data_IF_430802900691
#
_entry.id   IF_430802900691
#
_cell.length_a   1.000
_cell.length_b   1.000
_cell.length_c   1.000
_cell.angle_alpha   90.00
_cell.angle_beta   90.00
_cell.angle_gamma   90.00
#
_symmetry.space_group_name_H-M   'P 1'
#
loop_
_entity.id
_entity.type
_entity.pdbx_description
1 polymer ?
#
# COMPACT_ATOMS: atom_id res chain seq x y z
N UNK A 1 -23.66 7.84 -6.61
CA UNK A 1 -22.81 7.01 -7.11
C UNK A 1 -22.70 5.53 -6.50
N UNK A 2 -21.80 5.58 -5.56
CA UNK A 2 -21.09 4.74 -4.51
C UNK A 2 -22.80 3.63 -3.80
N UNK A 3 -23.71 4.43 -3.83
CA UNK A 3 -24.90 3.77 -3.19
C UNK A 3 -25.66 2.80 -4.20
N UNK A 4 -25.33 3.34 -5.12
CA UNK A 4 -26.12 2.30 -6.70
C UNK A 4 -25.32 1.20 -6.55
N UNK A 5 -24.10 1.68 -6.88
CA UNK A 5 -22.84 0.45 -6.80
C UNK A 5 -23.28 -0.97 -5.75
N UNK A 6 -22.80 0.12 -4.14
CA UNK A 6 -23.38 -1.50 -3.11
C UNK A 6 -24.90 -2.22 -3.20
N UNK A 7 -26.12 -0.97 -3.77
CA UNK A 7 -27.65 -1.92 -4.12
C UNK A 7 -27.31 -2.77 -5.29
N UNK A 8 -26.34 -2.42 -6.09
CA UNK A 8 -26.21 -3.65 -7.45
C UNK A 8 -25.27 -4.77 -6.89
N UNK A 9 -24.35 -4.16 -5.99
CA UNK A 9 -23.27 -5.02 -5.39
C UNK A 9 -23.99 -6.55 -4.90
N UNK A 10 -25.11 -5.63 -3.72
CA UNK A 10 -25.93 -6.62 -2.57
C UNK A 10 -26.99 -7.23 -3.39
N UNK A 11 -27.43 -6.91 -4.58
CA UNK A 11 -28.40 -7.68 -5.45
C UNK A 11 -28.29 -8.93 -6.75
N UNK A 12 -27.21 -8.74 -6.58
CA UNK A 12 -26.05 -9.47 -7.88
C UNK A 12 -24.84 -10.65 -7.06
N UNK A 13 -24.35 -9.84 -5.91
CA UNK A 13 -23.47 -10.32 -5.07
C UNK A 13 -23.86 -10.83 -3.32
N UNK A 14 -24.76 -11.25 -3.42
CA UNK A 14 -25.16 -11.23 -1.90
C UNK A 14 -24.34 -12.24 -0.90
N UNK A 15 -24.04 -12.82 -1.39
CA UNK A 15 -23.03 -14.42 -0.44
C UNK A 15 -21.55 -13.25 -0.46
N UNK A 16 -21.14 -12.28 -1.02
CA UNK A 16 -19.71 -11.25 -0.91
C UNK A 16 -20.27 -10.45 -0.06
N UNK A 17 -21.45 -10.07 0.56
CA UNK A 17 -21.67 -9.45 1.85
C UNK A 17 -21.99 -10.29 3.02
N UNK A 18 -22.41 -10.99 2.58
CA UNK A 18 -22.64 -12.09 3.54
C UNK A 18 -21.35 -13.03 4.54
N UNK A 19 -20.42 -13.30 3.28
CA UNK A 19 -19.05 -13.87 3.53
C UNK A 19 -17.97 -12.33 4.66
N UNK A 20 -18.88 -11.09 4.63
CA UNK A 20 -17.74 -10.03 5.42
C UNK A 20 -18.94 -9.80 6.31
N UNK A 21 -20.09 -10.26 6.55
CA UNK A 21 -20.97 -10.01 7.70
C UNK A 21 -20.33 -10.02 9.24
N UNK A 22 -19.93 -9.10 9.91
CA UNK A 22 -19.49 -9.21 11.05
C UNK A 22 -20.16 -10.28 12.20
N UNK A 23 -19.12 -11.27 12.76
CA UNK A 23 -19.20 -12.32 13.31
C UNK A 23 -19.51 -13.72 12.56
N UNK A 24 -19.48 -13.40 11.02
CA UNK A 24 -19.26 -14.60 9.74
C UNK A 24 -17.81 -14.85 10.11
N UNK A 25 -17.62 -16.07 11.05
CA UNK A 25 -16.03 -16.97 10.92
C UNK A 25 -15.89 -17.56 9.46
N UNK A 26 -15.54 -16.33 8.51
CA UNK A 26 -14.58 -17.21 7.25
C UNK A 26 -14.01 -18.10 7.34
N UNK A 27 -13.65 -19.45 6.19
CA UNK A 27 -12.02 -19.70 6.51
C UNK A 27 -11.31 -18.88 6.72
N UNK A 28 -10.60 -18.74 8.05
CA UNK A 28 -9.31 -18.71 8.28
C UNK A 28 -8.69 -18.86 7.33
N UNK A 29 -7.45 -17.97 6.78
CA UNK A 29 -6.09 -17.78 5.66
C UNK A 29 -5.73 -18.50 6.58
N UNK A 30 -4.94 -20.05 6.03
CA UNK A 30 -3.90 -20.81 6.76
C UNK A 30 -3.27 -20.25 6.60
N UNK A 31 -2.06 -19.47 7.74
CA UNK A 31 -1.06 -19.35 7.53
C UNK A 31 0.23 -19.65 7.39
N UNK A 32 1.04 -19.56 6.61
CA UNK A 32 2.17 -20.11 5.94
C UNK A 32 3.37 -19.39 6.42
N UNK A 33 4.18 -20.31 6.66
CA UNK A 33 5.76 -19.39 7.34
C UNK A 33 6.37 -18.87 5.81
N UNK A 34 6.44 -17.69 5.98
CA UNK A 34 7.32 -16.06 5.36
C UNK A 34 8.67 -17.30 5.04
N UNK A 35 9.28 -16.85 3.97
CA UNK A 35 10.64 -17.61 3.22
C UNK A 35 11.09 -16.51 2.43
N UNK A 36 12.32 -15.79 2.80
CA UNK A 36 13.34 -15.39 2.20
C UNK A 36 14.69 -15.91 2.37
N UNK A 37 15.13 -15.55 0.98
CA UNK A 37 16.76 -15.72 0.98
C UNK A 37 17.79 -14.43 1.61
N UNK A 38 17.64 -13.88 2.39
CA UNK A 38 18.13 -12.23 2.53
C UNK A 38 17.60 -10.93 2.41
N UNK A 39 18.07 -9.98 3.20
CA UNK A 39 17.42 -8.65 3.25
C UNK A 39 17.46 -8.31 1.22
N UNK A 40 16.41 -7.58 1.37
CA UNK A 40 15.65 -7.29 -0.28
C UNK A 40 15.69 -8.39 -1.21
N UNK A 41 15.47 -9.50 -0.89
CA UNK A 41 15.29 -10.62 -1.80
C UNK A 41 13.67 -10.24 -2.22
N UNK A 42 13.06 -10.10 -0.80
CA UNK A 42 11.43 -9.97 -1.20
C UNK A 42 10.74 -8.80 -0.16
N UNK A 43 10.65 -7.45 -0.96
CA UNK A 43 10.46 -6.11 -0.22
C UNK A 43 8.26 -6.62 -0.51
N UNK A 44 7.75 -6.18 0.61
CA UNK A 44 6.28 -6.10 0.33
C UNK A 44 6.19 -4.70 0.44
N UNK A 45 4.80 -3.94 -0.47
CA UNK A 45 4.44 -2.78 -0.36
C UNK A 45 3.23 -2.39 -0.34
N UNK A 46 2.40 -1.84 0.13
CA UNK A 46 1.38 -1.23 -0.13
C UNK A 46 0.84 0.40 0.03
N UNK A 47 0.00 0.97 -0.26
CA UNK A 47 -0.79 2.72 0.23
C UNK A 47 -1.69 2.42 1.03
N UNK A 48 -1.35 3.04 2.36
CA UNK A 48 -2.82 3.12 3.54
C UNK A 48 -3.36 4.68 3.24
N UNK A 49 -4.22 4.79 2.79
CA UNK A 49 -4.88 6.10 2.26
C UNK A 49 -6.09 6.16 3.83
N UNK A 50 -5.71 6.16 4.87
CA UNK A 50 -6.80 5.98 5.73
C UNK A 50 -6.70 7.62 6.64
N UNK A 51 -6.09 8.29 6.60
CA UNK A 51 -5.51 8.75 7.30
C UNK A 51 -5.97 10.57 6.51
N UNK A 52 -6.85 11.54 7.26
CA UNK A 52 -7.45 12.34 7.16
C UNK A 52 -8.13 12.72 5.30
N UNK A 53 -8.87 12.03 5.18
CA UNK A 53 -10.01 12.37 3.98
C UNK A 53 -11.18 13.52 4.31
N UNK A 54 -11.12 14.11 5.01
CA UNK A 54 -12.05 15.06 5.61
C UNK A 54 -11.17 16.80 5.58
N UNK A 55 -10.52 17.08 4.70
CA UNK A 55 -9.53 18.60 4.62
C UNK A 55 -9.68 18.36 3.33
N UNK A 56 -10.75 19.03 3.02
CA UNK A 56 -11.66 19.86 1.80
C UNK A 56 -10.72 19.18 0.15
N UNK A 57 -10.24 17.83 0.12
CA UNK A 57 -9.38 17.10 -0.92
C UNK A 57 -8.41 17.03 -0.72
N UNK A 58 -7.44 17.34 0.08
CA UNK A 58 -6.30 16.70 -0.05
C UNK A 58 -6.09 15.97 1.04
N UNK A 59 -5.77 14.06 0.84
CA UNK A 59 -5.81 13.44 1.28
C UNK A 59 -4.11 12.92 1.99
N UNK A 60 -3.73 12.75 3.03
CA UNK A 60 -2.84 12.29 3.66
C UNK A 60 -2.30 10.54 3.81
N UNK A 61 -2.67 9.85 2.66
CA UNK A 61 -1.75 9.00 2.28
C UNK A 61 -0.28 8.54 2.95
N UNK A 62 0.15 7.07 3.30
CA UNK A 62 0.88 6.78 3.45
C UNK A 62 1.68 5.44 2.57
N UNK A 63 2.96 5.70 2.11
CA UNK A 63 3.28 4.34 1.20
C UNK A 63 4.71 3.89 2.18
N UNK A 64 4.08 2.68 2.39
CA UNK A 64 5.40 2.02 2.89
C UNK A 64 6.38 0.44 2.03
N UNK A 65 7.41 0.72 1.81
CA UNK A 65 8.05 -0.82 1.70
C UNK A 65 8.55 -1.71 2.98
N UNK A 66 8.42 -2.71 3.01
CA UNK A 66 8.99 -3.32 3.96
C UNK A 66 9.36 -4.63 3.54
N UNK A 67 10.69 -5.18 4.06
CA UNK A 67 11.65 -6.64 3.57
C UNK A 67 11.36 -7.44 4.99
N UNK A 68 10.92 -8.48 3.97
CA UNK A 68 9.97 -9.63 4.67
C UNK A 68 11.21 -10.55 5.32
N UNK A 69 12.51 -10.48 4.84
CA UNK A 69 13.29 -11.13 5.81
C UNK A 69 13.98 -10.63 7.35
N UNK A 70 14.07 -9.35 7.50
CA UNK A 70 14.74 -8.78 8.31
C UNK A 70 13.37 -8.04 8.84
N UNK A 71 12.12 -8.26 8.52
CA UNK A 71 11.05 -7.55 9.36
C UNK A 71 10.81 -5.85 9.30
N UNK A 72 12.08 -5.64 8.58
CA UNK A 72 11.98 -4.17 8.98
C UNK A 72 11.81 -3.30 7.83
N UNK A 73 11.09 -2.06 8.43
CA UNK A 73 10.30 -1.18 7.13
C UNK A 73 11.45 -0.11 6.62
N UNK A 74 11.85 -0.39 5.27
CA UNK A 74 12.80 0.24 4.85
C UNK A 74 12.74 1.93 3.83
N UNK A 75 11.37 1.93 4.03
CA UNK A 75 10.57 3.42 3.47
C UNK A 75 9.50 3.44 4.26
N UNK A 76 8.90 4.35 4.77
CA UNK A 76 7.68 5.30 4.89
C UNK A 76 7.59 6.77 4.60
N UNK A 77 6.93 6.45 3.50
CA UNK A 77 6.44 8.69 3.37
C UNK A 77 4.89 8.61 3.38
N UNK A 78 4.89 9.64 3.74
CA UNK A 78 3.26 10.43 3.35
C UNK A 78 3.18 11.11 1.78
N UNK A 79 2.21 10.72 0.99
CA UNK A 79 2.05 11.21 -0.39
C UNK A 79 0.74 11.78 -0.30
N UNK A 80 0.16 12.93 -1.33
CA UNK A 80 -0.89 13.19 -1.36
C UNK A 80 -2.26 12.86 -2.20
N UNK A 81 -1.15 11.30 -3.28
CA UNK A 81 -1.76 10.43 -3.60
C UNK A 81 -0.78 9.44 -4.03
N UNK A 82 -1.62 8.20 -3.77
CA UNK A 82 -0.93 6.84 -3.85
C UNK A 82 -2.03 5.77 -4.57
N UNK A 83 -2.53 6.16 -5.10
CA UNK A 83 -3.64 5.51 -6.06
C UNK A 83 -3.46 5.36 -7.42
N UNK A 84 -3.30 6.92 -7.98
CA UNK A 84 -2.67 6.87 -9.33
C UNK A 84 -1.31 5.84 -9.97
N UNK A 85 -1.80 5.33 -10.82
CA UNK A 85 -0.19 5.14 -12.11
C UNK A 85 1.08 5.67 -11.56
N UNK A 86 1.08 6.71 -12.03
CA UNK A 86 2.20 7.85 -11.87
C UNK A 86 2.40 8.21 -10.33
N UNK A 87 1.71 8.02 -9.50
CA UNK A 87 2.32 8.49 -8.18
C UNK A 87 2.68 6.83 -7.96
N UNK A 88 2.17 5.72 -7.62
CA UNK A 88 3.01 4.60 -7.55
C UNK A 88 4.67 4.15 -8.43
N UNK A 89 4.32 4.45 -9.53
CA UNK A 89 5.61 4.88 -10.58
C UNK A 89 6.77 5.70 -9.68
N UNK A 90 6.05 7.04 -9.16
CA UNK A 90 7.23 8.27 -8.58
C UNK A 90 7.79 7.64 -6.93
N UNK A 91 6.85 6.74 -6.41
CA UNK A 91 7.24 6.78 -5.10
C UNK A 91 8.06 4.89 -4.78
N UNK A 92 7.76 4.70 -6.26
CA UNK A 92 8.99 3.46 -6.07
C UNK A 92 10.31 4.11 -6.10
N UNK A 93 10.35 4.82 -7.67
CA UNK A 93 11.64 5.48 -7.44
C UNK A 93 12.44 6.42 -6.88
N UNK A 94 11.52 7.02 -5.74
CA UNK A 94 11.84 7.76 -4.33
C UNK A 94 12.54 6.38 -3.50
N UNK A 95 11.89 5.55 -3.60
CA UNK A 95 12.64 4.71 -2.60
C UNK A 95 13.68 3.64 -3.07
N UNK A 96 13.87 3.53 -4.53
CA UNK A 96 15.07 3.40 -5.34
C UNK A 96 16.60 4.33 -4.87
N UNK A 97 15.92 5.58 -4.89
CA UNK A 97 16.60 6.66 -4.63
C UNK A 97 17.06 7.39 -3.46
N UNK A 98 16.49 6.73 -2.09
CA UNK A 98 16.69 6.89 -0.86
C UNK A 98 17.49 5.98 -0.48
N UNK A 99 17.15 4.81 -0.70
CA UNK A 99 17.60 3.10 -0.46
C UNK A 99 19.15 3.21 -1.00
N UNK A 100 19.19 3.53 -2.38
CA UNK A 100 19.89 2.57 -3.33
C UNK A 100 19.95 1.57 -3.26
N UNK A 101 19.07 0.66 -3.20
CA UNK A 101 18.49 -0.54 -3.78
C UNK A 101 17.58 -0.97 -4.18
N UNK A 102 17.74 -1.61 -5.25
CA UNK A 102 16.37 -2.73 -5.94
C UNK A 102 16.26 -3.95 -5.55
N UNK A 103 15.02 -4.08 -4.94
CA UNK A 103 14.86 -5.51 -4.57
C UNK A 103 14.92 -6.74 -5.34
N UNK A 104 15.06 -7.75 -5.22
CA UNK A 104 14.92 -8.64 -6.15
C UNK A 104 13.62 -9.29 -6.67
N UNK A 105 12.81 -9.15 -5.93
CA UNK A 105 11.00 -9.41 -5.90
C UNK A 105 10.40 -8.21 -5.00
N UNK A 106 9.46 -7.80 -5.98
CA UNK A 106 8.64 -6.61 -4.84
C UNK A 106 7.34 -7.45 -5.44
N UNK A 107 6.37 -7.29 -3.89
CA UNK A 107 5.53 -7.90 -3.62
C UNK A 107 4.28 -6.54 -3.49
N UNK A 108 3.27 -6.72 -3.88
CA UNK A 108 1.93 -5.73 -4.20
C UNK A 108 0.64 -6.19 -3.69
N UNK A 109 -0.47 -5.58 -3.41
CA UNK A 109 -1.84 -6.05 -3.84
C UNK A 109 -2.05 -5.34 -5.40
N UNK A 110 -3.06 -6.32 -5.80
CA UNK A 110 -3.60 -5.56 -7.33
C UNK A 110 -4.45 -4.28 -6.62
N UNK A 111 -3.02 -3.30 -7.03
CA UNK A 111 -4.08 -1.93 -7.23
C UNK A 111 -4.05 -1.29 -8.86
N UNK A 112 -4.56 0.01 -8.67
CA UNK A 112 -4.37 0.64 -9.67
C UNK A 112 -3.42 1.28 -10.15
N UNK A 113 -2.64 1.44 -9.10
CA UNK A 113 -1.11 2.30 -9.35
C UNK A 113 -0.13 1.55 -9.66
N UNK A 114 -0.43 -0.18 -9.59
CA UNK A 114 0.79 -1.08 -9.62
C UNK A 114 1.66 -0.95 -11.36
N UNK A 115 1.02 -0.10 -12.08
CA UNK A 115 1.11 -0.13 -13.59
C UNK A 115 2.08 0.59 -14.04
N UNK A 116 3.08 1.64 -13.27
CA UNK A 116 4.09 2.47 -13.53
C UNK A 116 5.32 1.32 -12.70
N UNK A 117 5.27 1.65 -11.49
CA UNK A 117 6.05 0.50 -10.53
C UNK A 117 6.49 -0.53 -11.13
N UNK A 118 5.73 -1.47 -11.43
CA UNK A 118 5.71 -2.95 -12.57
C UNK A 118 6.91 -2.64 -13.65
N UNK A 119 6.74 -1.51 -14.09
CA UNK A 119 7.43 -1.22 -15.30
C UNK A 119 8.63 -0.82 -15.35
N UNK A 120 9.32 0.05 -13.98
CA UNK A 120 9.94 0.61 -13.70
C UNK A 120 10.74 -0.43 -12.59
N UNK A 121 10.22 -1.43 -11.86
CA UNK A 121 10.81 -2.43 -11.09
C UNK A 121 11.12 -3.52 -12.04
N UNK A 122 10.30 -4.06 -13.17
CA UNK A 122 10.98 -4.60 -14.47
C UNK A 122 12.44 -4.06 -15.45
N UNK A 123 12.39 -2.99 -15.59
CA UNK A 123 12.97 -2.25 -16.30
C UNK A 123 14.74 -2.15 -15.64
N UNK A 124 14.16 -1.76 -14.56
CA UNK A 124 15.75 -1.86 -13.30
C UNK A 124 16.28 -3.18 -13.21
N UNK A 125 15.43 -4.00 -12.88
CA UNK A 125 16.28 -5.05 -12.23
C UNK A 125 16.73 -5.93 -14.05
N UNK A 126 16.18 -6.06 -14.96
CA UNK A 126 16.33 -6.09 -16.48
C UNK A 126 17.95 -5.48 -16.74
N UNK A 127 18.33 -3.73 -16.47
CA UNK A 127 19.61 -3.35 -16.48
C UNK A 127 20.67 -3.70 -15.61
N UNK A 128 20.06 -3.72 -14.18
CA UNK A 128 21.17 -4.16 -13.24
C UNK A 128 21.78 -5.65 -12.84
N UNK A 129 20.60 -6.20 -13.41
CA UNK A 129 20.73 -7.66 -12.89
C UNK A 129 20.10 -8.87 -13.38
N UNK A 130 20.40 -8.80 -14.66
CA UNK A 130 19.83 -9.54 -16.15
C UNK A 130 19.93 -11.07 -15.99
N UNK A 131 20.93 -11.48 -15.29
CA UNK A 131 21.75 -12.83 -14.81
C UNK A 131 20.67 -13.46 -14.18
N UNK A 132 19.93 -12.71 -13.45
CA UNK A 132 19.05 -13.54 -12.47
C UNK A 132 17.61 -14.08 -12.84
N UNK A 133 17.27 -15.55 -12.97
CA UNK A 133 16.51 -16.30 -13.45
C UNK A 133 15.18 -15.31 -13.02
N UNK A 134 14.43 -15.31 -14.21
CA UNK A 134 13.20 -14.27 -13.67
C UNK A 134 11.71 -15.05 -13.46
N UNK A 135 11.84 -16.66 -13.99
CA UNK A 135 11.01 -17.66 -13.82
C UNK A 135 10.83 -17.93 -12.08
N UNK A 136 12.53 -18.18 -11.77
CA UNK A 136 12.21 -18.53 -10.20
C UNK A 136 12.61 -17.34 -9.41
N UNK A 137 12.87 -16.27 -9.84
CA UNK A 137 12.80 -15.26 -8.96
C UNK A 137 11.82 -13.79 -9.79
N UNK A 138 10.89 -13.67 -10.05
CA UNK A 138 10.22 -13.15 -10.46
C UNK A 138 10.01 -11.67 -9.99
N UNK A 139 10.15 -10.54 -11.06
CA UNK A 139 11.03 -8.89 -10.04
C UNK A 139 9.65 -8.61 -9.38
N UNK A 140 8.16 -9.11 -9.65
CA UNK A 140 6.94 -8.20 -9.26
C UNK A 140 5.91 -9.44 -9.33
N UNK A 141 5.34 -9.57 -8.14
CA UNK A 141 4.25 -10.71 -8.05
C UNK A 141 3.10 -9.92 -6.93
N UNK A 142 1.77 -9.94 -7.95
CA UNK A 142 0.59 -9.38 -7.27
C UNK A 142 -0.33 -10.63 -6.49
N UNK A 143 -0.32 -10.20 -5.52
CA UNK A 143 -1.23 -11.17 -4.35
C UNK A 143 -2.66 -10.40 -4.13
N UNK A 144 -3.22 -11.05 -3.80
CA UNK A 144 -4.44 -10.71 -2.35
C UNK A 144 -3.95 -9.52 -1.39
N UNK A 145 -4.75 -8.23 -0.81
CA UNK A 145 -4.15 -7.69 0.06
C UNK A 145 -4.13 -8.71 1.73
N UNK A 146 -5.29 -9.92 1.94
CA UNK A 146 -5.42 -10.59 2.83
C UNK A 146 -3.73 -11.83 2.80
N UNK A 147 -3.03 -11.76 2.11
CA UNK A 147 -1.77 -12.75 1.65
C UNK A 147 -0.88 -11.81 1.92
N UNK A 148 -1.21 -9.83 1.87
CA UNK A 148 0.25 -9.23 1.90
C UNK A 148 0.47 -8.93 2.96
N UNK A 149 1.31 -9.99 4.28
CA UNK A 149 0.63 -10.23 5.56
C UNK A 149 2.14 -9.63 6.22
N UNK A 150 2.91 -9.56 5.98
CA UNK A 150 4.59 -8.62 5.80
C UNK A 150 3.80 -7.26 6.02
N UNK A 151 2.90 -7.00 5.27
CA UNK A 151 3.34 -4.99 5.53
C UNK A 151 1.84 -4.74 6.04
N UNK A 152 0.60 -5.40 6.34
CA UNK A 152 -0.22 -5.35 6.40
C UNK A 152 -0.16 -5.45 8.02
N UNK A 153 0.72 -6.58 8.54
CA UNK A 153 1.19 -6.57 9.60
C UNK A 153 1.24 -5.48 10.31
N UNK A 154 2.13 -4.43 9.47
CA UNK A 154 2.37 -3.37 10.24
C UNK A 154 1.67 -2.29 10.17
N UNK A 155 0.58 -1.99 9.35
CA UNK A 155 -0.39 -1.30 9.59
C UNK A 155 -1.39 -1.70 10.42
N UNK A 156 -1.25 -2.41 10.65
CA UNK A 156 -1.86 -3.46 12.10
C UNK A 156 -1.38 -2.47 13.26
N UNK A 157 0.08 -2.75 13.66
CA UNK A 157 0.52 -2.17 14.32
C UNK A 157 1.04 -0.81 14.38
N UNK A 158 1.24 -0.22 13.82
CA UNK A 158 0.88 1.72 13.45
C UNK A 158 -0.01 1.88 13.65
N UNK A 159 -1.38 1.41 13.41
CA UNK A 159 -2.55 1.87 13.75
C UNK A 159 -2.90 1.70 15.36
N UNK A 160 -3.05 0.68 16.03
CA UNK A 160 -2.85 -0.04 17.23
C UNK A 160 -1.90 1.07 18.04
N UNK A 161 -0.80 1.59 18.20
CA UNK A 161 0.19 1.66 18.81
C UNK A 161 0.52 3.54 18.24
N UNK A 162 0.29 3.98 17.30
CA UNK A 162 0.14 5.69 16.93
C UNK A 162 -0.99 5.90 16.19
N UNK A 163 -1.57 5.38 15.62
CA UNK A 163 -2.29 5.96 14.73
C UNK A 163 -3.86 6.73 15.27
N UNK A 164 -3.86 6.38 16.56
CA UNK A 164 -4.90 7.38 17.50
C UNK A 164 -4.82 8.37 17.35
N UNK A 165 -3.91 8.84 18.20
CA UNK A 165 -3.63 10.38 18.13
C UNK A 165 -3.61 11.42 17.06
N UNK A 166 -2.71 10.49 16.05
CA UNK A 166 -2.43 11.39 14.12
C UNK A 166 -3.70 11.55 14.07
N UNK A 167 -4.92 10.87 13.64
CA UNK A 167 -6.25 11.12 13.38
C UNK A 167 -6.35 12.84 13.75
N UNK A 168 -6.49 13.00 15.50
CA UNK A 168 -7.04 13.63 15.91
C UNK A 168 -5.99 15.58 16.02
N UNK A 169 -4.53 14.57 15.99
CA UNK A 169 -3.67 16.06 15.43
C UNK A 169 -4.20 16.64 13.86
N UNK A 170 -4.28 15.59 12.95
CA UNK A 170 -3.92 16.06 11.91
C UNK A 170 -5.88 17.15 11.45
N UNK A 171 -6.67 16.81 12.49
CA UNK A 171 -7.76 17.41 12.36
C UNK A 171 -8.09 18.52 12.92
N UNK A 172 -7.01 18.61 14.27
CA UNK A 172 -7.17 19.94 14.32
C UNK A 172 -6.39 21.09 13.19
N UNK A 173 -5.17 21.14 12.52
CA UNK A 173 -5.39 21.25 11.33
C UNK A 173 -6.50 22.51 10.53
N UNK A 174 -7.53 21.60 10.64
CA UNK A 174 -8.90 22.02 10.16
C UNK A 174 -9.56 22.90 11.06
N UNK A 175 -9.66 22.64 12.55
CA UNK A 175 -10.16 23.09 13.44
C UNK A 175 -9.68 24.65 14.19
N UNK A 176 -8.60 24.46 14.02
CA UNK A 176 -7.41 25.42 14.28
C UNK A 176 -7.15 26.31 13.25
N UNK A 177 -7.70 26.37 12.02
CA UNK A 177 -7.15 27.03 10.69
C UNK A 177 -6.23 26.80 10.71
N UNK A 178 -5.22 26.30 10.76
CA UNK A 178 -3.80 25.77 10.27
C UNK A 178 -3.79 25.37 8.58
N UNK A 179 -4.70 24.93 8.66
CA UNK A 179 -5.25 24.41 6.84
C UNK A 179 -6.33 25.13 5.99
N UNK A 180 -6.08 25.93 4.85
CA UNK A 180 -7.31 26.56 4.71
C UNK A 180 -7.83 25.52 3.47
N UNK A 181 -8.23 24.91 2.93
CA UNK A 181 -8.93 24.16 1.52
C UNK A 181 -9.41 24.71 0.63
N UNK A 182 -9.65 26.28 0.89
CA UNK A 182 -10.32 27.31 -0.25
C UNK A 182 -9.35 28.40 -0.57
N UNK A 183 -7.95 28.14 0.19
CA UNK A 183 -6.59 28.69 -0.24
C UNK A 183 -6.43 28.53 -1.80
N UNK A 184 -6.64 29.79 -3.09
CA UNK A 184 -5.98 29.08 -4.58
C UNK A 184 -4.78 28.89 -4.84
N UNK A 185 -4.29 28.69 -4.09
CA UNK A 185 -2.71 28.07 -3.79
C UNK A 185 -2.85 26.57 -4.16
N UNK A 186 -4.08 25.69 -3.67
CA UNK A 186 -3.84 24.31 -3.58
C UNK A 186 -4.74 23.99 -5.05
N UNK A 187 -5.40 25.08 -5.25
CA UNK A 187 -5.60 24.50 -6.83
C UNK A 187 -5.20 23.95 -8.12
#
# INVERSE_FOLDING_TARGET
>A
MRDLIRKIMLDKFPDGFDNRFPGKKGKRVTRVPLHALGPYHEVSSDGHEKIALRMGGVGFSIYGFKDKFADYLLFLKIYPDVRSRGAGGHIFLDFVQETGYIPIQLTTDKGSEVGWLYAFMSTLREIYAADIDKDLYPFHVLIKSIHNTVIEGFWRQLKEKLGLNLKDFLLRGKVEHLFNAHDPWYE
#
